data_IF_340885866254
#
_entry.id   IF_340885866254
#
_cell.length_a   1.000
_cell.length_b   1.000
_cell.length_c   1.000
_cell.angle_alpha   90.00
_cell.angle_beta   90.00
_cell.angle_gamma   90.00
#
_symmetry.space_group_name_H-M   'P 1'
#
loop_
_entity.id
_entity.type
_entity.pdbx_description
1 polymer ?
#
# COMPACT_ATOMS: atom_id res chain seq x y z
N UNK A 1 15.92 5.89 3.17
CA UNK A 1 15.04 4.82 3.83
C UNK A 1 13.46 5.13 4.00
N UNK A 2 12.62 5.37 2.71
CA UNK A 2 11.42 6.16 2.83
C UNK A 2 10.63 5.62 4.04
N UNK A 3 9.40 6.40 4.81
CA UNK A 3 8.43 5.83 5.65
C UNK A 3 8.08 4.38 5.09
N UNK A 4 7.40 4.86 3.82
CA UNK A 4 6.43 3.73 3.31
C UNK A 4 7.05 2.54 2.79
N UNK A 5 8.12 2.71 2.42
CA UNK A 5 9.27 1.49 2.14
C UNK A 5 9.21 0.65 3.49
N UNK A 6 9.67 1.38 4.47
CA UNK A 6 9.64 0.32 5.64
C UNK A 6 8.61 0.33 6.24
N UNK A 7 7.28 1.03 5.87
CA UNK A 7 5.66 -0.06 6.17
C UNK A 7 5.94 -1.00 5.15
N UNK A 8 5.88 -1.14 4.20
CA UNK A 8 6.03 -1.84 3.27
C UNK A 8 6.86 -3.26 3.96
N UNK A 9 7.85 -2.91 4.14
CA UNK A 9 9.02 -4.18 4.29
C UNK A 9 8.42 -4.75 5.75
N UNK A 10 7.92 -3.80 6.87
CA UNK A 10 7.37 -4.06 8.13
C UNK A 10 6.00 -5.03 8.25
N UNK A 11 5.19 -4.90 7.00
CA UNK A 11 3.63 -5.62 6.90
C UNK A 11 4.08 -6.72 6.05
N UNK A 12 5.41 -6.82 5.18
CA UNK A 12 5.10 -7.93 3.83
C UNK A 12 4.92 -7.14 2.73
N UNK A 13 4.38 -6.56 2.46
CA UNK A 13 3.48 -5.83 1.63
C UNK A 13 4.35 -5.35 0.32
N UNK A 14 5.76 -5.06 0.50
CA UNK A 14 6.61 -4.74 -0.52
C UNK A 14 7.09 -5.57 -1.78
N UNK A 15 6.55 -6.70 -1.51
CA UNK A 15 6.69 -7.41 -2.67
C UNK A 15 5.79 -7.37 -3.75
N UNK A 16 4.30 -6.94 -3.76
CA UNK A 16 3.28 -6.57 -4.28
C UNK A 16 2.12 -5.10 -4.11
N UNK A 17 2.82 -4.50 -2.87
CA UNK A 17 2.41 -3.13 -3.06
C UNK A 17 3.80 -2.45 -3.42
N UNK A 18 3.73 -1.20 -3.76
CA UNK A 18 4.53 -0.01 -4.34
C UNK A 18 3.74 1.28 -3.83
N UNK A 19 4.46 2.26 -3.33
CA UNK A 19 4.02 3.60 -3.20
C UNK A 19 4.62 4.30 -3.80
N UNK A 20 3.86 5.63 -4.55
CA UNK A 20 4.43 6.96 -5.08
C UNK A 20 4.06 7.59 -4.37
N UNK A 21 4.51 8.96 -4.23
CA UNK A 21 4.04 10.39 -3.53
C UNK A 21 3.67 11.54 -4.94
N UNK A 22 2.82 11.46 -4.99
CA UNK A 22 2.12 12.51 -6.14
C UNK A 22 1.84 13.66 -5.44
N UNK A 23 2.59 14.96 -5.46
CA UNK A 23 1.70 16.62 -4.91
C UNK A 23 1.00 16.24 -4.08
N UNK A 24 1.90 15.85 -2.58
CA UNK A 24 1.73 15.68 -1.24
C UNK A 24 0.83 14.54 -1.16
N UNK A 25 0.15 13.66 -1.54
CA UNK A 25 -0.31 12.46 -1.44
C UNK A 25 0.25 11.00 -1.23
N UNK A 26 -0.20 10.20 -0.91
CA UNK A 26 0.64 8.77 -1.10
C UNK A 26 -0.37 8.12 -1.39
N UNK A 27 0.31 7.39 -2.85
CA UNK A 27 -0.74 6.60 -3.62
C UNK A 27 -0.33 5.22 -3.71
N UNK A 28 -1.16 4.25 -3.29
CA UNK A 28 -0.78 3.09 -3.19
C UNK A 28 -1.17 1.92 -4.55
N UNK A 29 0.06 1.24 -4.84
CA UNK A 29 -0.84 -0.03 -6.08
C UNK A 29 -0.38 -1.05 -5.33
N UNK A 30 -1.24 -2.01 -5.26
CA UNK A 30 -1.22 -3.00 -5.47
C UNK A 30 -1.51 -3.84 -6.46
N UNK A 31 -0.52 -5.11 -6.73
CA UNK A 31 -0.18 -5.99 -7.88
C UNK A 31 -1.50 -6.69 -7.49
N UNK A 32 -2.34 -6.81 -9.05
CA UNK A 32 -3.62 -7.45 -8.53
C UNK A 32 -3.46 -8.82 -8.93
N UNK A 33 -2.56 -9.18 -9.04
CA UNK A 33 -1.81 -11.00 -9.01
C UNK A 33 -1.80 -11.65 -7.71
N UNK A 34 -2.23 -11.07 -6.93
CA UNK A 34 -2.22 -11.73 -5.88
C UNK A 34 -3.94 -11.80 -5.04
N UNK A 35 -4.32 -12.76 -4.04
CA UNK A 35 -5.72 -13.39 -4.02
C UNK A 35 -6.59 -12.15 -3.31
N UNK A 36 -7.65 -12.12 -3.47
CA UNK A 36 -8.68 -11.14 -3.29
C UNK A 36 -8.40 -10.58 -1.54
N UNK A 37 -8.08 -11.85 -0.93
CA UNK A 37 -8.06 -11.73 0.55
C UNK A 37 -6.50 -11.44 1.30
N UNK A 38 -6.01 -11.00 -0.20
CA UNK A 38 -4.41 -10.48 0.41
C UNK A 38 -4.42 -8.77 -0.43
N UNK A 39 -5.11 -8.62 -1.27
CA UNK A 39 -5.71 -7.22 -1.65
C UNK A 39 -6.47 -6.76 -0.50
N UNK A 40 -7.30 -6.95 -0.21
CA UNK A 40 -8.10 -6.34 1.10
C UNK A 40 -7.11 -6.36 2.08
N UNK A 41 -6.63 -7.52 2.96
CA UNK A 41 -5.35 -7.27 4.08
C UNK A 41 -4.80 -6.03 3.42
N UNK A 42 -3.36 -5.76 2.49
CA UNK A 42 -2.98 -4.53 2.07
C UNK A 42 -3.79 -3.19 2.39
N UNK A 43 -5.05 -3.34 2.07
CA UNK A 43 -6.04 -2.10 2.11
C UNK A 43 -5.96 -1.62 3.61
N UNK A 44 -6.58 -2.92 4.09
CA UNK A 44 -6.78 -2.44 5.88
C UNK A 44 -5.69 -2.21 6.45
N UNK A 45 -3.95 -2.61 6.33
CA UNK A 45 -3.24 -1.83 6.69
C UNK A 45 -2.83 -0.59 6.20
N UNK A 46 -2.71 -0.26 4.57
CA UNK A 46 -2.14 0.72 4.10
C UNK A 46 -3.85 1.92 4.66
N UNK A 47 -4.44 1.54 4.87
CA UNK A 47 -5.66 2.65 5.82
C UNK A 47 -5.38 3.37 6.91
N UNK A 48 -5.04 1.54 7.61
CA UNK A 48 -4.61 1.91 9.30
C UNK A 48 -3.38 3.01 9.98
N UNK A 49 -2.52 2.31 8.77
CA UNK A 49 -0.92 3.38 8.35
C UNK A 49 -0.94 4.90 8.02
N UNK A 50 -1.59 5.05 7.08
CA UNK A 50 -1.49 5.76 6.12
C UNK A 50 -2.74 7.27 6.10
N UNK A 51 -4.10 6.71 7.00
CA UNK A 51 -5.36 7.09 6.73
C UNK A 51 -6.29 6.61 6.02
N UNK A 52 -7.70 7.36 5.94
CA UNK A 52 -8.66 6.78 5.41
C UNK A 52 -8.56 6.86 4.02
N UNK A 53 -8.36 8.26 4.02
CA UNK A 53 -8.28 9.09 2.67
C UNK A 53 -7.29 8.90 1.04
N UNK A 54 -6.62 7.66 2.33
CA UNK A 54 -5.23 7.68 1.30
C UNK A 54 -5.50 6.95 0.35
N UNK A 55 -5.40 6.99 -1.07
CA UNK A 55 -5.33 6.63 -2.62
C UNK A 55 -4.32 5.10 -2.20
N UNK A 56 -5.54 3.67 -2.77
CA UNK A 56 -5.15 2.82 -2.97
C UNK A 56 -6.02 2.46 -4.38
N UNK A 57 -4.85 1.75 -5.47
CA UNK A 57 -5.24 1.67 -6.83
C UNK A 57 -5.14 -0.37 -7.16
N UNK A 58 -5.57 -0.99 -7.39
CA UNK A 58 -5.00 -2.21 -7.81
C UNK A 58 -5.23 -1.96 -9.35
N UNK A 59 -3.50 -2.72 -9.55
CA UNK A 59 -3.04 -2.32 -11.51
C UNK A 59 -2.95 -3.93 -11.64
#
# INVERSE_FOLDING_TARGET
MNKEQNFLVRYGLHNFVTCERTSGSHVFFIKGMEGQNMICHAKNLIKGGFGETTTIEVV
#
